data_IF_026911536167
#
_entry.id   IF_026911536167
#
_cell.length_a   1.000
_cell.length_b   1.000
_cell.length_c   1.000
_cell.angle_alpha   90.00
_cell.angle_beta   90.00
_cell.angle_gamma   90.00
#
_symmetry.space_group_name_H-M   'P 1'
#
loop_
_entity.id
_entity.type
_entity.pdbx_description
1 polymer ?
#
# COMPACT_ATOMS: atom_id res chain seq x y z
N UNK A 1 14.99 5.10 48.12
CA UNK A 1 14.50 5.91 46.98
C UNK A 1 12.68 6.17 47.10
N UNK A 2 13.04 7.58 47.11
CA UNK A 2 11.85 8.33 47.57
C UNK A 2 10.82 8.32 46.02
N UNK A 3 9.80 8.58 45.73
CA UNK A 3 8.82 8.80 44.50
C UNK A 3 8.11 9.90 44.58
N UNK A 4 8.65 10.47 43.31
CA UNK A 4 8.01 11.68 43.25
C UNK A 4 6.75 11.81 42.46
N UNK A 5 5.74 11.71 43.09
CA UNK A 5 3.95 11.80 42.89
C UNK A 5 3.99 13.07 42.67
N UNK A 6 3.16 13.72 41.17
CA UNK A 6 2.30 14.72 41.34
C UNK A 6 2.53 15.50 39.53
N UNK A 7 1.97 14.90 38.79
CA UNK A 7 1.64 15.94 37.05
C UNK A 7 0.28 15.82 37.35
N UNK A 8 -0.13 17.18 37.57
CA UNK A 8 -1.57 17.80 37.55
C UNK A 8 -1.99 18.09 36.02
N UNK A 9 -2.73 17.14 36.08
CA UNK A 9 -3.75 17.37 34.45
C UNK A 9 -4.22 18.91 35.13
N UNK A 10 -3.39 19.64 34.36
CA UNK A 10 -4.04 21.17 33.82
C UNK A 10 -5.66 21.51 32.83
N UNK A 11 -6.43 21.81 33.56
CA UNK A 11 -7.52 21.53 32.70
C UNK A 11 -7.80 22.95 31.52
N UNK A 12 -8.57 22.48 30.57
CA UNK A 12 -8.81 23.49 29.69
C UNK A 12 -10.12 23.46 29.90
N UNK A 13 -10.11 24.73 30.03
CA UNK A 13 -11.74 25.45 30.00
C UNK A 13 -12.49 26.40 28.50
N UNK A 14 -13.23 25.82 27.99
CA UNK A 14 -13.66 26.60 26.97
C UNK A 14 -14.31 28.08 27.75
N UNK A 15 -13.74 29.10 27.36
CA UNK A 15 -14.28 30.41 27.87
C UNK A 15 -14.93 31.54 26.57
N UNK A 16 -16.09 30.97 26.02
CA UNK A 16 -16.59 32.34 25.60
C UNK A 16 -18.61 32.26 25.81
N UNK A 17 -18.75 33.10 26.64
CA UNK A 17 -20.24 33.20 26.60
C UNK A 17 -21.20 34.26 25.78
N UNK A 18 -22.42 33.64 24.56
CA UNK A 18 -23.03 34.64 24.01
C UNK A 18 -24.02 34.63 24.83
N UNK A 19 -24.38 35.68 25.40
CA UNK A 19 -25.57 36.85 25.81
C UNK A 19 -26.78 37.00 25.16
N UNK A 20 -27.81 36.25 25.12
CA UNK A 20 -29.22 37.26 24.58
C UNK A 20 -30.11 36.57 23.65
N UNK A 21 -30.83 35.98 24.37
CA UNK A 21 -32.51 36.07 24.21
C UNK A 21 -32.93 35.92 22.96
N UNK A 22 -33.89 34.81 22.45
CA UNK A 22 -35.07 34.89 23.45
C UNK A 22 -35.91 33.69 23.14
N UNK A 23 -37.31 33.21 24.26
CA UNK A 23 -38.24 32.88 23.49
C UNK A 23 -38.26 31.21 23.81
N UNK A 24 -39.00 31.12 24.76
CA UNK A 24 -39.04 29.06 24.69
C UNK A 24 -40.52 28.99 23.37
N UNK A 25 -40.12 28.04 22.81
CA UNK A 25 -41.39 27.24 22.11
C UNK A 25 -41.26 26.12 22.37
N UNK A 26 -41.28 24.81 22.83
CA UNK A 26 -41.47 23.15 22.62
C UNK A 26 -42.31 23.21 21.01
N UNK A 27 -41.81 22.31 20.33
CA UNK A 27 -42.27 21.86 19.35
C UNK A 27 -42.41 20.66 18.90
N UNK A 28 -43.45 19.71 19.54
CA UNK A 28 -42.98 18.38 19.52
C UNK A 28 -42.30 17.90 18.16
N UNK A 29 -41.53 16.47 18.42
CA UNK A 29 -41.59 15.29 17.62
C UNK A 29 -42.60 15.22 16.58
N UNK A 30 -42.67 15.41 15.19
CA UNK A 30 -43.02 14.23 14.24
C UNK A 30 -42.15 13.47 14.19
N UNK A 31 -43.23 12.36 14.44
CA UNK A 31 -41.96 10.95 14.02
C UNK A 31 -42.53 10.13 12.34
N UNK A 32 -41.80 10.60 11.63
CA UNK A 32 -42.34 10.47 10.48
C UNK A 32 -41.09 9.91 9.49
N UNK A 33 -40.76 8.82 8.40
CA UNK A 33 -40.38 8.56 7.33
C UNK A 33 -39.13 8.60 7.47
N UNK A 34 -38.33 7.23 7.77
CA UNK A 34 -37.20 7.36 7.48
C UNK A 34 -36.81 7.23 5.66
N UNK A 35 -37.13 8.14 5.10
CA UNK A 35 -36.80 7.91 3.29
C UNK A 35 -35.34 9.19 3.24
N UNK A 36 -34.52 8.35 3.57
CA UNK A 36 -33.07 9.19 2.85
C UNK A 36 -32.87 9.15 1.98
N UNK A 37 -33.41 10.29 1.67
CA UNK A 37 -32.98 11.54 0.54
C UNK A 37 -31.67 11.39 0.56
N UNK A 38 -31.07 10.51 0.07
CA UNK A 38 -29.41 10.73 -0.36
C UNK A 38 -29.26 11.88 -1.26
N UNK A 39 -29.45 13.08 -1.09
CA UNK A 39 -28.98 14.04 -1.92
C UNK A 39 -27.59 13.72 -2.76
N UNK A 40 -27.66 13.23 -3.87
CA UNK A 40 -26.43 13.02 -4.81
C UNK A 40 -25.29 14.06 -4.18
N UNK A 41 -24.52 13.76 -4.42
CA UNK A 41 -23.16 14.99 -3.65
C UNK A 41 -23.18 15.61 -5.57
N UNK A 42 -23.14 17.15 -5.42
CA UNK A 42 -22.77 17.47 -6.41
C UNK A 42 -21.15 17.52 -6.97
N UNK A 43 -21.28 16.98 -7.83
CA UNK A 43 -19.56 16.70 -8.14
C UNK A 43 -19.27 17.74 -9.04
N UNK A 44 -17.85 18.34 -8.90
CA UNK A 44 -17.78 18.99 -9.96
C UNK A 44 -16.78 17.94 -11.01
N UNK A 45 -17.89 18.82 -12.44
CA UNK A 45 -17.46 17.86 -13.81
C UNK A 45 -15.96 18.08 -14.05
N UNK A 46 -15.00 17.41 -14.22
CA UNK A 46 -13.76 17.52 -14.90
C UNK A 46 -13.64 18.18 -16.18
N UNK A 47 -12.95 19.22 -16.26
CA UNK A 47 -12.85 19.82 -17.47
C UNK A 47 -11.71 19.53 -18.02
N UNK A 48 -11.16 18.26 -19.24
CA UNK A 48 -10.14 18.49 -19.29
C UNK A 48 -9.21 19.14 -20.23
N UNK A 49 -7.55 19.24 -19.42
CA UNK A 49 -6.88 20.52 -19.90
C UNK A 49 -6.43 19.80 -21.56
N UNK A 50 -6.31 20.71 -22.51
CA UNK A 50 -5.42 20.14 -23.37
C UNK A 50 -3.88 20.11 -22.78
N UNK A 51 -2.98 19.29 -23.38
CA UNK A 51 -1.86 18.58 -23.63
C UNK A 51 -0.91 19.70 -23.40
N UNK A 52 0.15 19.74 -22.00
CA UNK A 52 0.76 21.12 -22.29
C UNK A 52 1.82 20.93 -23.77
N UNK A 53 2.28 22.01 -24.21
CA UNK A 53 3.65 21.55 -25.07
C UNK A 53 4.99 20.78 -24.07
N UNK A 54 5.78 20.21 -24.45
CA UNK A 54 6.69 19.88 -23.35
C UNK A 54 7.72 21.20 -23.03
N UNK A 55 7.61 21.25 -22.00
CA UNK A 55 8.46 22.80 -21.68
C UNK A 55 9.86 22.36 -20.95
N UNK A 56 10.81 22.05 -22.68
CA UNK A 56 11.89 22.27 -21.33
C UNK A 56 13.02 21.47 -22.93
N UNK A 57 14.48 21.59 -22.81
CA UNK A 57 15.23 21.01 -23.89
C UNK A 57 15.20 19.46 -24.18
N UNK A 58 14.59 18.38 -23.29
CA UNK A 58 14.14 16.91 -23.35
C UNK A 58 12.47 16.82 -23.46
N UNK A 59 12.44 16.14 -24.03
CA UNK A 59 10.94 15.01 -23.79
C UNK A 59 11.01 13.84 -24.14
N UNK A 60 10.44 12.53 -23.42
CA UNK A 60 10.16 11.62 -24.10
C UNK A 60 9.10 11.05 -25.29
N UNK A 61 9.87 10.43 -25.91
CA UNK A 61 8.80 9.59 -26.99
C UNK A 61 8.99 8.37 -27.01
N UNK A 62 8.60 7.78 -28.36
CA UNK A 62 8.89 5.99 -28.33
C UNK A 62 9.86 5.77 -29.73
N UNK A 63 10.66 5.69 -29.79
CA UNK A 63 11.45 5.22 -31.05
C UNK A 63 10.66 4.19 -32.16
N UNK A 64 10.93 3.70 -33.29
CA UNK A 64 10.26 3.33 -34.52
C UNK A 64 9.80 1.79 -34.22
N UNK A 65 10.79 1.33 -33.15
CA UNK A 65 10.10 -0.24 -31.97
C UNK A 65 8.86 0.16 -31.01
N UNK A 66 9.01 1.15 -31.02
CA UNK A 66 7.94 1.42 -29.65
C UNK A 66 8.36 1.54 -28.21
N UNK A 67 10.03 1.37 -28.20
CA UNK A 67 10.61 1.46 -26.82
C UNK A 67 10.71 3.25 -26.40
N UNK A 68 10.84 3.42 -25.53
CA UNK A 68 10.75 4.87 -24.54
C UNK A 68 12.21 5.55 -24.83
N UNK A 69 12.19 6.25 -25.64
CA UNK A 69 13.84 6.99 -26.27
C UNK A 69 13.72 8.60 -25.54
N UNK A 70 14.35 9.18 -25.04
CA UNK A 70 14.42 10.47 -24.39
C UNK A 70 15.30 11.20 -25.67
N UNK A 71 14.84 12.41 -26.01
CA UNK A 71 14.88 13.47 -27.51
C UNK A 71 15.51 14.82 -26.87
N UNK A 72 16.60 15.32 -27.16
CA UNK A 72 16.91 16.48 -26.95
C UNK A 72 17.19 17.74 -28.07
N UNK A 73 16.46 18.84 -27.90
CA UNK A 73 17.06 19.94 -28.55
C UNK A 73 18.02 20.36 -28.43
N UNK A 74 18.82 20.42 -29.59
CA UNK A 74 20.46 21.25 -28.68
C UNK A 74 20.14 22.29 -29.87
N UNK A 75 20.70 23.57 -28.97
CA UNK A 75 20.94 24.85 -29.63
C UNK A 75 21.54 24.89 -30.52
N UNK A 76 22.71 24.28 -29.85
CA UNK A 76 24.25 24.83 -30.64
C UNK A 76 23.92 24.07 -32.07
N UNK A 77 23.21 23.04 -32.30
CA UNK A 77 22.91 22.56 -33.63
C UNK A 77 22.18 23.77 -35.05
N UNK A 78 22.04 24.22 -34.16
CA UNK A 78 20.73 25.90 -35.05
C UNK A 78 21.63 26.47 -35.90
N UNK A 79 22.74 26.85 -35.54
CA UNK A 79 23.94 27.68 -35.75
C UNK A 79 24.58 27.36 -37.29
N UNK A 80 24.59 25.61 -37.23
CA UNK A 80 25.74 25.23 -38.28
C UNK A 80 24.38 24.69 -39.59
N UNK A 81 23.67 25.18 -39.38
CA UNK A 81 22.68 24.38 -40.51
C UNK A 81 22.38 25.06 -41.43
N UNK A 82 23.36 25.69 -42.42
CA UNK A 82 23.63 26.54 -43.46
C UNK A 82 24.24 25.58 -44.74
N UNK A 83 24.07 23.85 -44.50
CA UNK A 83 23.45 23.27 -46.00
C UNK A 83 22.98 22.01 -45.97
N UNK A 84 22.58 21.83 -46.66
CA UNK A 84 21.20 20.66 -47.29
C UNK A 84 21.43 19.62 -47.61
N UNK A 85 21.17 18.45 -47.96
CA UNK A 85 21.04 17.14 -47.42
C UNK A 85 21.71 15.74 -47.27
N UNK A 86 20.78 14.62 -46.79
CA UNK A 86 21.08 13.24 -47.41
C UNK A 86 21.98 12.27 -47.07
N UNK A 87 21.45 11.26 -46.61
CA UNK A 87 21.98 10.33 -46.24
C UNK A 87 23.93 10.36 -45.86
N UNK A 88 24.10 9.28 -44.90
CA UNK A 88 24.87 8.50 -44.82
C UNK A 88 24.48 7.05 -43.15
N UNK A 89 24.17 6.12 -43.69
CA UNK A 89 24.29 4.82 -43.27
C UNK A 89 25.65 4.77 -42.17
N UNK A 90 25.43 5.35 -40.71
CA UNK A 90 26.70 4.92 -40.31
C UNK A 90 26.38 3.56 -39.05
N UNK A 91 25.58 2.61 -39.70
CA UNK A 91 26.33 1.12 -39.02
C UNK A 91 27.83 1.38 -38.57
N UNK A 92 27.38 1.65 -37.28
CA UNK A 92 28.27 1.59 -36.24
C UNK A 92 27.02 0.97 -34.98
N UNK A 93 27.27 -0.47 -35.08
CA UNK A 93 27.26 -1.81 -34.26
C UNK A 93 27.23 -0.69 -32.87
N UNK A 94 26.98 -0.63 -32.32
CA UNK A 94 27.02 0.61 -30.62
C UNK A 94 26.76 -1.35 -29.77
N UNK A 95 27.92 -2.34 -29.84
CA UNK A 95 27.82 -2.69 -28.81
C UNK A 95 27.08 -2.38 -27.79
N UNK A 96 25.62 -3.02 -27.24
CA UNK A 96 25.11 -2.62 -26.52
C UNK A 96 26.12 -2.80 -25.17
N UNK A 97 25.95 -1.84 -23.49
CA UNK A 97 27.49 -1.71 -23.41
C UNK A 97 27.48 -3.08 -22.38
N UNK A 98 29.06 -3.62 -23.41
CA UNK A 98 29.64 -4.88 -23.08
C UNK A 98 29.49 -4.76 -21.46
N UNK A 99 29.21 -5.67 -20.82
CA UNK A 99 29.02 -5.78 -19.12
C UNK A 99 29.80 -5.70 -18.85
N UNK A 100 30.05 -4.09 -18.17
CA UNK A 100 31.29 -3.65 -17.67
C UNK A 100 31.72 -4.27 -16.67
N UNK A 101 32.51 -4.75 -16.45
CA UNK A 101 33.13 -5.32 -15.21
C UNK A 101 33.01 -4.45 -14.35
N UNK A 102 31.76 -4.85 -13.45
CA UNK A 102 31.55 -3.93 -12.49
C UNK A 102 31.93 -4.69 -11.41
N UNK A 103 33.14 -4.97 -10.78
CA UNK A 103 33.51 -5.13 -9.06
C UNK A 103 32.93 -3.85 -8.36
N UNK A 104 31.62 -3.50 -8.50
CA UNK A 104 30.63 -2.91 -7.52
C UNK A 104 30.07 -3.83 -6.91
N UNK A 105 30.67 -4.07 -5.58
CA UNK A 105 30.00 -5.56 -4.64
C UNK A 105 29.08 -5.44 -4.60
N UNK A 106 27.88 -5.86 -5.92
CA UNK A 106 26.57 -6.29 -5.45
C UNK A 106 26.46 -6.80 -4.43
N UNK A 107 25.96 -5.96 -3.21
CA UNK A 107 25.70 -6.56 -1.96
C UNK A 107 23.91 -7.05 -2.30
N UNK A 108 23.82 -7.89 -2.43
CA UNK A 108 22.67 -8.77 -2.30
C UNK A 108 21.93 -8.47 -1.16
N UNK A 109 20.35 -8.72 -1.19
CA UNK A 109 19.83 -8.80 0.05
C UNK A 109 18.70 -9.93 -0.07
N UNK A 110 18.39 -10.73 0.44
CA UNK A 110 17.56 -12.15 0.37
C UNK A 110 16.93 -12.22 1.31
N UNK A 111 15.70 -12.00 1.57
CA UNK A 111 14.63 -12.63 2.67
C UNK A 111 13.92 -13.88 2.73
N UNK A 112 13.93 -14.60 3.93
CA UNK A 112 13.99 -15.85 4.00
C UNK A 112 12.26 -15.96 5.36
N UNK A 113 11.10 -16.38 4.79
CA UNK A 113 10.03 -16.29 5.35
C UNK A 113 9.64 -17.89 5.66
N UNK A 114 10.73 -18.59 5.16
CA UNK A 114 10.40 -20.63 5.80
C UNK A 114 9.78 -21.05 6.56
N UNK A 115 10.35 -20.24 8.13
CA UNK A 115 10.14 -20.10 9.16
C UNK A 115 8.40 -20.75 9.21
N UNK A 116 8.22 -19.41 9.21
CA UNK A 116 6.94 -19.16 9.22
C UNK A 116 5.68 -19.65 8.26
N UNK A 117 6.26 -20.19 7.39
CA UNK A 117 5.51 -20.95 6.24
C UNK A 117 5.29 -22.45 6.67
N UNK A 118 6.57 -22.85 7.22
CA UNK A 118 6.18 -23.98 7.90
C UNK A 118 5.33 -24.23 9.27
N UNK A 119 5.36 -23.10 10.11
CA UNK A 119 4.55 -22.86 11.02
C UNK A 119 2.73 -23.17 10.79
N UNK A 120 2.61 -22.07 9.67
CA UNK A 120 1.78 -21.58 9.16
C UNK A 120 0.98 -23.26 8.58
N UNK A 121 2.08 -24.34 7.84
CA UNK A 121 1.34 -25.40 7.25
C UNK A 121 1.05 -26.30 8.55
N UNK A 122 1.69 -26.58 9.39
CA UNK A 122 1.55 -27.17 11.04
C UNK A 122 0.26 -26.74 11.07
N UNK A 123 -0.48 -25.54 11.82
CA UNK A 123 -1.56 -25.42 11.95
C UNK A 123 -2.59 -25.94 11.25
N UNK A 124 -2.47 -25.55 9.99
CA UNK A 124 -3.54 -26.15 9.04
C UNK A 124 -3.85 -27.49 9.05
N UNK A 125 -2.93 -28.28 9.48
CA UNK A 125 -2.64 -29.51 9.12
C UNK A 125 -3.36 -30.05 10.41
N UNK A 126 -2.97 -29.60 11.88
CA UNK A 126 -3.61 -29.35 12.78
C UNK A 126 -5.11 -29.19 13.02
N UNK A 127 -5.43 -27.85 12.15
CA UNK A 127 -6.94 -27.57 12.37
C UNK A 127 -7.64 -28.73 11.46
N UNK A 128 -6.75 -29.39 10.37
CA UNK A 128 -7.68 -30.77 9.16
C UNK A 128 -7.88 -31.79 10.05
N UNK A 129 -6.92 -31.84 11.04
CA UNK A 129 -6.88 -33.49 12.26
C UNK A 129 -8.02 -33.34 13.17
N UNK A 130 -8.15 -31.86 13.89
CA UNK A 130 -8.89 -31.65 14.72
C UNK A 130 -10.14 -32.05 14.53
N UNK A 131 -10.69 -31.08 12.99
CA UNK A 131 -11.79 -31.15 12.52
C UNK A 131 -12.24 -33.04 12.34
N UNK A 132 -11.45 -33.46 11.67
CA UNK A 132 -11.56 -35.19 11.24
C UNK A 132 -12.12 -36.00 12.58
N UNK A 133 -11.05 -35.31 13.71
CA UNK A 133 -11.40 -36.04 14.97
C UNK A 133 -13.08 -35.65 15.62
N UNK A 134 -13.10 -34.90 15.39
CA UNK A 134 -14.42 -34.38 15.44
C UNK A 134 -15.64 -35.07 15.11
N UNK A 135 -15.70 -34.97 13.76
CA UNK A 135 -16.25 -35.97 13.04
C UNK A 135 -16.55 -37.35 12.70
N UNK A 136 -15.65 -38.11 13.51
CA UNK A 136 -15.63 -38.95 14.14
C UNK A 136 -15.86 -39.64 15.40
N UNK A 137 -15.61 -38.55 16.54
CA UNK A 137 -15.89 -39.21 17.84
C UNK A 137 -17.34 -38.28 18.02
N UNK A 138 -17.54 -39.68 19.12
CA UNK A 138 -19.12 -39.12 19.29
C UNK A 138 -19.48 -38.81 20.78
N UNK A 139 -18.29 -38.69 21.49
CA UNK A 139 -18.50 -38.15 22.88
C UNK A 139 -18.78 -36.66 23.34
N UNK A 140 -19.89 -36.32 23.68
CA UNK A 140 -20.36 -35.17 23.42
C UNK A 140 -18.92 -34.39 24.43
N UNK A 141 -18.15 -34.20 25.68
CA UNK A 141 -17.55 -33.77 26.17
C UNK A 141 -16.26 -33.69 25.40
N UNK A 142 -15.82 -34.68 24.76
CA UNK A 142 -14.49 -34.93 23.88
C UNK A 142 -14.66 -33.59 22.47
N UNK A 143 -15.77 -33.71 22.27
CA UNK A 143 -16.37 -32.97 21.14
C UNK A 143 -16.03 -31.49 21.54
N UNK A 144 -16.89 -31.18 22.64
CA UNK A 144 -16.53 -29.72 23.15
C UNK A 144 -15.03 -29.70 23.12
N UNK A 145 -14.35 -30.33 24.21
CA UNK A 145 -13.16 -29.98 24.28
C UNK A 145 -12.05 -29.51 22.91
N UNK A 146 -12.40 -30.60 21.63
CA UNK A 146 -11.55 -30.55 20.49
C UNK A 146 -12.07 -29.49 19.97
N UNK A 147 -13.32 -28.87 19.88
CA UNK A 147 -14.20 -27.74 19.58
C UNK A 147 -13.18 -26.31 19.85
N UNK A 148 -12.74 -26.63 21.67
CA UNK A 148 -12.41 -25.12 22.15
C UNK A 148 -10.68 -25.25 21.17
N UNK A 149 -10.16 -26.28 21.25
CA UNK A 149 -8.96 -26.75 20.57
C UNK A 149 -8.42 -26.18 19.21
N UNK A 150 -9.75 -26.40 18.72
CA UNK A 150 -9.50 -25.77 17.01
C UNK A 150 -10.00 -24.36 16.99
N UNK A 151 -10.83 -23.79 17.92
CA UNK A 151 -11.19 -22.46 17.73
C UNK A 151 -9.79 -21.29 18.43
N UNK A 152 -8.68 -22.63 19.51
CA UNK A 152 -7.72 -21.57 19.65
C UNK A 152 -6.49 -21.82 18.52
N UNK A 153 -6.63 -22.95 18.12
CA UNK A 153 -5.62 -23.01 16.57
C UNK A 153 -6.10 -22.03 15.17
N UNK A 154 -7.25 -21.69 15.03
CA UNK A 154 -7.80 -20.66 14.01
C UNK A 154 -7.47 -19.26 14.65
N UNK A 155 -7.69 -18.96 15.48
CA UNK A 155 -7.20 -18.12 16.29
C UNK A 155 -5.82 -17.89 15.97
N UNK A 156 -5.00 -18.83 16.44
CA UNK A 156 -3.56 -18.72 15.95
C UNK A 156 -3.16 -18.68 14.57
N UNK A 157 -3.54 -19.46 13.98
CA UNK A 157 -3.62 -19.47 12.44
C UNK A 157 -4.25 -17.91 11.83
N UNK A 158 -5.08 -17.46 12.52
CA UNK A 158 -5.61 -15.77 11.75
C UNK A 158 -4.55 -14.49 12.17
N UNK A 159 -4.14 -15.12 13.52
CA UNK A 159 -2.52 -14.11 14.02
C UNK A 159 -1.72 -14.34 13.10
N UNK A 160 -0.90 -15.77 12.98
CA UNK A 160 0.32 -16.03 11.72
C UNK A 160 -0.11 -16.01 9.94
N UNK A 161 -1.28 -16.28 9.84
CA UNK A 161 -1.61 -16.61 8.50
C UNK A 161 -1.62 -14.54 7.97
N UNK A 162 -1.20 -13.85 8.39
CA UNK A 162 -1.03 -12.35 7.41
C UNK A 162 0.44 -12.06 7.02
N UNK A 163 0.66 -11.71 5.58
CA UNK A 163 1.64 -10.81 5.35
C UNK A 163 2.75 -9.53 6.18
N UNK A 164 1.98 -9.09 6.80
CA UNK A 164 2.51 -8.61 8.10
C UNK A 164 3.38 -9.42 8.75
N UNK A 165 2.91 -10.25 9.53
CA UNK A 165 3.40 -11.29 10.29
C UNK A 165 4.90 -11.98 9.69
N UNK A 166 4.27 -12.64 8.10
CA UNK A 166 5.38 -13.09 7.40
C UNK A 166 6.67 -11.76 7.51
N UNK A 167 6.55 -11.01 6.99
CA UNK A 167 7.49 -9.48 6.84
C UNK A 167 8.19 -9.58 8.46
N UNK A 168 7.77 -9.74 9.39
CA UNK A 168 7.98 -9.50 10.72
C UNK A 168 9.59 -10.18 11.20
N UNK A 169 8.56 -11.64 10.98
CA UNK A 169 9.42 -12.71 10.95
C UNK A 169 10.40 -13.36 10.23
N UNK A 170 10.82 -12.49 8.91
CA UNK A 170 11.66 -12.53 7.82
C UNK A 170 13.38 -12.59 8.49
N UNK A 171 13.80 -13.86 7.53
CA UNK A 171 15.24 -13.72 8.19
C UNK A 171 15.99 -12.57 6.97
N UNK A 172 16.45 -12.02 7.42
CA UNK A 172 17.41 -10.83 6.14
C UNK A 172 18.97 -11.52 5.82
N UNK A 173 19.71 -12.10 5.28
CA UNK A 173 20.54 -12.44 5.02
C UNK A 173 21.22 -10.92 3.92
N UNK A 174 22.71 -10.91 3.97
CA UNK A 174 23.27 -9.89 2.44
C UNK A 174 24.68 -10.53 2.52
N UNK A 175 24.46 -10.64 1.11
CA UNK A 175 25.77 -10.93 0.46
C UNK A 175 26.50 -10.41 -0.15
#
# INVERSE_FOLDING_TARGET
MQSISGISSGAAQPSVPITGVDGLKKVQRPEDGTQERHQKPVMDEYIPEEKPEPSGRYWLGKDEDGKPKIYFDNPERAEDASDAPDVSERDKGAEGPEKSGSDKNVKSCTCNTDKVDREIEKLKKQKQELGQQINRETDERKVEDLKAKLAQVEKELSQKDNDTYRRQHATYTFS
#
